data_IF_387345405857
#
_entry.id   IF_387345405857
#
_cell.length_a   1.000
_cell.length_b   1.000
_cell.length_c   1.000
_cell.angle_alpha   90.00
_cell.angle_beta   90.00
_cell.angle_gamma   90.00
#
_symmetry.space_group_name_H-M   'P 1'
#
loop_
_entity.id
_entity.type
_entity.pdbx_description
1 polymer ?
#
# COMPACT_ATOMS: atom_id res chain seq x y z
N UNK A 1 19.60 -16.50 4.48
CA UNK A 1 19.04 -18.23 4.89
C UNK A 1 17.83 -17.98 5.75
N UNK A 2 17.61 -17.54 7.08
CA UNK A 2 16.49 -16.95 7.70
C UNK A 2 15.29 -16.25 6.88
N UNK A 3 15.91 -15.48 6.15
CA UNK A 3 14.99 -14.44 5.82
C UNK A 3 14.09 -15.08 4.91
N UNK A 4 14.96 -15.94 4.22
CA UNK A 4 14.62 -16.86 2.82
C UNK A 4 13.24 -17.86 3.23
N UNK A 5 13.50 -18.58 4.33
CA UNK A 5 12.34 -19.39 5.72
C UNK A 5 11.52 -18.49 5.82
N UNK A 6 11.66 -17.31 6.59
CA UNK A 6 10.23 -16.74 6.68
C UNK A 6 9.76 -16.35 5.65
N UNK A 7 10.24 -15.66 4.17
CA UNK A 7 9.58 -15.04 3.41
C UNK A 7 8.53 -16.74 2.24
N UNK A 8 9.29 -18.05 2.57
CA UNK A 8 8.52 -18.88 1.93
C UNK A 8 7.51 -19.40 3.03
N UNK A 9 7.60 -19.47 4.43
CA UNK A 9 6.68 -19.73 5.78
C UNK A 9 5.55 -18.98 5.61
N UNK A 10 5.44 -17.63 5.19
CA UNK A 10 4.66 -16.95 5.09
C UNK A 10 3.76 -17.12 3.64
N UNK A 11 4.29 -17.03 2.39
CA UNK A 11 3.92 -17.41 1.45
C UNK A 11 3.11 -18.99 1.51
N UNK A 12 3.66 -19.79 2.01
CA UNK A 12 2.95 -21.23 2.17
C UNK A 12 1.52 -21.28 2.96
N UNK A 13 2.03 -20.44 4.39
CA UNK A 13 0.99 -20.34 5.01
C UNK A 13 -0.18 -19.32 4.46
N UNK A 14 0.20 -18.12 3.49
CA UNK A 14 -0.97 -18.02 3.39
C UNK A 14 -2.29 -18.06 1.68
N UNK A 15 -1.59 -19.17 1.07
CA UNK A 15 -1.55 -19.47 0.07
C UNK A 15 -2.28 -21.20 0.41
N UNK A 16 -1.57 -22.00 1.08
CA UNK A 16 -2.27 -23.28 0.85
C UNK A 16 -2.30 -23.53 2.56
N UNK A 17 -2.99 -23.28 3.44
CA UNK A 17 -2.61 -23.59 4.31
C UNK A 17 -3.97 -24.74 4.57
N UNK A 18 -4.57 -24.76 4.13
CA UNK A 18 -5.48 -26.34 3.64
C UNK A 18 -5.75 -26.69 2.74
N UNK A 19 -4.46 -26.81 1.77
CA UNK A 19 -4.07 -27.48 1.05
C UNK A 19 -2.75 -28.42 0.75
N UNK A 20 -3.70 -29.79 0.00
CA UNK A 20 -2.45 -30.62 0.46
C UNK A 20 -0.44 -30.40 0.58
N UNK A 21 -0.05 -29.01 -0.65
CA UNK A 21 0.80 -28.64 -1.00
C UNK A 21 1.74 -28.29 0.37
N UNK A 22 0.72 -27.50 1.53
CA UNK A 22 1.29 -27.28 2.61
C UNK A 22 2.22 -28.32 3.55
N UNK A 23 1.20 -29.45 3.78
CA UNK A 23 2.16 -30.53 4.36
C UNK A 23 3.14 -30.87 3.58
N UNK A 24 3.22 -31.24 2.24
CA UNK A 24 4.25 -31.53 1.25
C UNK A 24 5.60 -30.47 0.92
N UNK A 25 5.04 -29.38 0.90
CA UNK A 25 6.26 -28.54 1.41
C UNK A 25 6.68 -28.83 2.81
N UNK A 26 6.30 -28.46 3.99
CA UNK A 26 6.63 -28.62 5.26
C UNK A 26 7.24 -29.93 5.34
N UNK A 27 6.90 -30.83 5.17
CA UNK A 27 7.15 -32.41 5.17
C UNK A 27 8.98 -32.33 4.37
N UNK A 28 8.99 -31.63 3.29
CA UNK A 28 10.41 -31.40 2.74
C UNK A 28 11.36 -31.07 3.25
N UNK A 29 11.03 -30.10 4.20
CA UNK A 29 11.81 -28.77 4.62
C UNK A 29 12.38 -29.27 5.80
N UNK A 30 11.31 -30.20 6.74
CA UNK A 30 11.68 -31.30 7.55
C UNK A 30 12.58 -32.04 7.45
N UNK A 31 12.17 -32.97 6.49
CA UNK A 31 13.23 -34.02 5.95
C UNK A 31 15.04 -33.73 6.00
N UNK A 32 14.71 -32.57 4.70
CA UNK A 32 16.06 -31.63 4.22
C UNK A 32 16.59 -31.27 5.52
N UNK A 33 16.43 -30.14 6.62
CA UNK A 33 16.57 -30.33 8.12
C UNK A 33 17.22 -31.22 8.77
N UNK A 34 16.54 -32.43 8.92
CA UNK A 34 16.94 -33.43 9.44
C UNK A 34 18.56 -34.01 9.16
N UNK A 35 18.48 -33.88 7.95
CA UNK A 35 19.98 -34.22 6.49
C UNK A 35 20.66 -33.34 6.71
N UNK A 36 20.38 -32.22 6.71
CA UNK A 36 21.44 -30.83 6.54
C UNK A 36 21.33 -29.86 7.35
N UNK A 37 22.26 -29.93 8.29
CA UNK A 37 22.54 -28.60 9.56
C UNK A 37 22.54 -27.19 9.04
N UNK A 38 22.74 -26.95 7.47
CA UNK A 38 22.68 -25.62 7.01
C UNK A 38 20.95 -25.10 7.06
N UNK A 39 20.42 -26.38 6.59
CA UNK A 39 18.97 -26.06 6.61
C UNK A 39 17.98 -25.16 8.01
N UNK A 40 18.65 -25.95 8.85
CA UNK A 40 18.41 -25.48 10.16
C UNK A 40 18.01 -24.25 10.22
N UNK A 41 18.39 -22.86 9.92
CA UNK A 41 18.32 -21.67 9.96
C UNK A 41 17.26 -21.39 8.87
N UNK A 42 17.06 -22.41 7.91
CA UNK A 42 15.88 -21.95 6.51
C UNK A 42 14.48 -22.83 7.37
N UNK A 43 14.67 -23.51 7.96
CA UNK A 43 13.71 -24.19 9.17
C UNK A 43 12.87 -23.21 9.77
N UNK A 44 13.77 -22.85 11.02
CA UNK A 44 13.29 -21.41 11.98
C UNK A 44 12.60 -20.38 11.45
N UNK A 45 13.39 -20.03 10.34
CA UNK A 45 12.61 -19.08 9.70
C UNK A 45 11.27 -19.02 9.22
N UNK A 46 11.20 -20.32 8.13
CA UNK A 46 10.09 -20.61 7.85
C UNK A 46 8.26 -21.10 9.34
N UNK A 47 8.99 -21.61 9.99
CA UNK A 47 8.37 -21.87 11.39
C UNK A 47 7.83 -20.58 11.49
N UNK A 48 9.11 -19.61 11.86
CA UNK A 48 8.55 -17.71 12.55
C UNK A 48 7.56 -17.31 11.32
N UNK A 49 7.81 -17.61 10.04
CA UNK A 49 6.64 -17.25 9.21
C UNK A 49 5.31 -17.52 9.41
N UNK A 50 5.18 -19.04 9.64
CA UNK A 50 3.74 -19.91 10.12
C UNK A 50 3.44 -19.36 11.24
N UNK A 51 3.89 -19.04 12.06
CA UNK A 51 3.42 -18.07 13.49
C UNK A 51 3.43 -16.32 13.46
N UNK A 52 4.23 -16.19 12.64
CA UNK A 52 3.61 -14.20 12.16
C UNK A 52 2.15 -14.29 11.70
N UNK A 53 2.07 -15.26 10.32
CA UNK A 53 0.87 -15.56 9.60
C UNK A 53 -0.21 -15.96 10.76
N UNK A 54 0.00 -16.56 11.28
CA UNK A 54 -0.94 -17.17 12.42
C UNK A 54 -1.65 -16.42 13.36
N UNK A 55 -0.28 -15.78 13.96
CA UNK A 55 -0.61 -14.32 15.22
C UNK A 55 -1.27 -13.46 14.69
N UNK A 56 -0.85 -12.98 13.25
CA UNK A 56 -1.48 -11.77 12.55
C UNK A 56 -3.10 -11.68 12.32
N UNK A 57 -3.01 -13.32 11.74
CA UNK A 57 -4.97 -13.40 11.43
C UNK A 57 -5.82 -13.13 12.50
N UNK A 58 -5.18 -14.07 13.62
CA UNK A 58 -6.32 -13.77 14.98
C UNK A 58 -6.51 -12.25 15.40
N UNK A 59 -4.91 -11.56 15.43
CA UNK A 59 -5.20 -10.30 16.31
C UNK A 59 -5.41 -9.27 15.28
N UNK A 60 -5.67 -9.44 13.95
CA UNK A 60 -6.42 -8.38 13.01
C UNK A 60 -7.80 -8.68 12.02
N UNK A 61 -7.76 -9.90 11.37
CA UNK A 61 -8.46 -10.31 10.41
C UNK A 61 -9.18 -11.48 11.14
N UNK A 62 -9.36 -11.80 12.12
CA UNK A 62 -10.78 -13.20 13.04
C UNK A 62 -11.88 -12.47 13.21
N UNK A 63 -13.13 -12.88 12.41
CA UNK A 63 -14.01 -12.72 12.57
C UNK A 63 -14.78 -11.71 14.15
N UNK A 64 -14.72 -10.80 14.60
CA UNK A 64 -15.37 -9.93 15.68
C UNK A 64 -16.66 -10.94 15.94
N UNK A 65 -17.21 -10.85 15.38
CA UNK A 65 -18.46 -11.15 15.35
C UNK A 65 -19.20 -12.95 14.55
N UNK A 66 -19.63 -13.84 15.34
CA UNK A 66 -19.96 -15.07 14.42
C UNK A 66 -21.39 -14.66 13.85
N UNK A 67 -21.59 -15.22 12.56
CA UNK A 67 -22.25 -15.59 11.31
C UNK A 67 -23.52 -15.08 11.60
N UNK A 68 -23.80 -15.86 12.13
CA UNK A 68 -25.69 -15.95 13.15
C UNK A 68 -26.48 -14.86 13.41
N UNK A 69 -25.17 -14.22 14.07
CA UNK A 69 -25.54 -12.68 14.43
C UNK A 69 -25.54 -11.99 13.50
N UNK A 70 -25.41 -11.81 12.36
CA UNK A 70 -25.21 -10.91 11.21
C UNK A 70 -26.38 -10.82 10.45
N UNK A 71 -27.19 -12.04 10.65
CA UNK A 71 -28.79 -11.63 9.83
C UNK A 71 -29.59 -10.66 10.59
N UNK A 72 -29.27 -10.39 11.70
CA UNK A 72 -30.32 -9.70 12.24
C UNK A 72 -29.70 -8.12 12.77
N UNK A 73 -31.17 -7.28 12.90
CA UNK A 73 -30.41 -5.50 13.15
C UNK A 73 -29.61 -6.22 14.68
N UNK A 74 -28.23 -5.21 14.15
CA UNK A 74 -27.61 -5.09 15.25
C UNK A 74 -27.33 -3.71 15.12
N UNK A 75 -27.40 -2.97 16.78
CA UNK A 75 -26.70 -1.44 17.01
C UNK A 75 -25.09 -0.90 16.79
N UNK A 76 -25.15 -0.05 15.22
CA UNK A 76 -23.71 0.04 15.01
C UNK A 76 -23.15 1.84 15.07
N UNK A 77 -21.97 1.67 15.69
CA UNK A 77 -21.45 3.18 15.68
C UNK A 77 -19.91 3.45 15.11
N UNK A 78 -19.91 3.84 14.11
CA UNK A 78 -18.85 3.67 12.69
C UNK A 78 -18.48 5.21 13.00
N UNK A 79 -17.50 5.50 12.66
CA UNK A 79 -16.74 6.52 11.57
C UNK A 79 -16.89 6.84 10.32
N UNK A 80 -17.67 7.56 9.29
CA UNK A 80 -17.33 7.19 7.96
C UNK A 80 -15.82 7.66 7.33
N UNK A 81 -15.22 6.50 6.45
CA UNK A 81 -13.81 6.70 6.71
C UNK A 81 -13.44 6.87 5.15
N UNK A 82 -14.41 6.39 4.63
CA UNK A 82 -14.65 7.10 3.13
C UNK A 82 -16.15 6.66 2.18
N UNK A 83 -16.08 7.73 1.58
CA UNK A 83 -17.41 7.79 0.37
C UNK A 83 -16.98 6.97 -0.79
N UNK A 84 -17.66 6.01 -1.25
CA UNK A 84 -17.43 5.05 -2.47
C UNK A 84 -18.83 5.60 -3.58
N UNK A 85 -19.86 6.41 -3.42
CA UNK A 85 -20.78 6.82 -4.34
C UNK A 85 -21.52 7.65 -3.77
N UNK A 86 -21.49 8.91 -4.27
CA UNK A 86 -23.11 10.11 -3.60
C UNK A 86 -24.43 9.73 -4.83
N UNK A 87 -25.26 9.95 -4.04
CA UNK A 87 -26.00 9.57 -4.52
C UNK A 87 -27.83 9.57 -3.46
N UNK A 88 -28.67 9.13 -4.04
CA UNK A 88 -30.16 9.23 -2.99
C UNK A 88 -29.93 7.93 -1.60
N UNK A 89 -28.72 7.27 -2.30
CA UNK A 89 -27.84 5.97 -0.68
C UNK A 89 -26.78 5.77 -0.89
N UNK A 90 -26.16 6.87 -0.29
CA UNK A 90 -24.65 6.85 -0.23
C UNK A 90 -24.06 5.73 0.05
N UNK A 91 -22.82 4.94 -0.68
CA UNK A 91 -22.31 3.42 -0.33
C UNK A 91 -20.97 4.03 0.31
N UNK A 92 -20.86 3.79 1.76
CA UNK A 92 -20.04 4.33 2.61
C UNK A 92 -18.78 2.81 3.51
N UNK A 93 -17.50 3.60 3.69
CA UNK A 93 -16.39 2.38 4.16
C UNK A 93 -17.07 3.10 5.42
N UNK A 94 -16.98 2.56 6.74
CA UNK A 94 -17.53 2.97 8.13
C UNK A 94 -16.29 2.18 8.93
N UNK A 95 -15.62 2.59 9.49
CA UNK A 95 -14.74 2.26 10.87
C UNK A 95 -15.34 2.49 11.71
N UNK A 96 -15.48 1.01 12.35
CA UNK A 96 -16.37 0.63 13.58
C UNK A 96 -15.92 0.99 14.82
N UNK A 97 -16.46 1.53 15.81
CA UNK A 97 -16.24 1.59 16.78
C UNK A 97 -17.06 0.81 18.18
N UNK A 98 -18.24 0.24 17.55
CA UNK A 98 -18.90 -0.49 18.60
C UNK A 98 -19.99 -1.32 16.92
N UNK A 99 -19.72 -2.64 17.77
CA UNK A 99 -20.96 -3.85 16.82
C UNK A 99 -21.94 -4.42 17.95
N UNK A 100 -22.63 -3.76 18.11
CA UNK A 100 -23.55 -4.35 19.14
C UNK A 100 -23.06 -4.34 20.85
N UNK A 101 -22.38 -5.49 21.33
CA UNK A 101 -22.27 -5.40 22.45
C UNK A 101 -21.04 -5.82 22.31
N UNK A 102 -20.25 -5.53 21.07
CA UNK A 102 -18.63 -5.73 20.88
C UNK A 102 -18.01 -4.31 20.72
N UNK A 103 -17.25 -3.79 21.23
CA UNK A 103 -16.67 -2.63 21.95
C UNK A 103 -14.74 -3.15 20.97
N UNK A 104 -14.62 -2.17 19.89
CA UNK A 104 -13.66 -2.71 18.75
C UNK A 104 -12.25 -2.57 19.66
N UNK A 105 -11.07 -2.77 20.10
CA UNK A 105 -10.11 -2.44 20.29
C UNK A 105 -9.32 -1.52 19.62
N UNK A 106 -8.77 -0.25 20.54
CA UNK A 106 -7.77 0.47 19.75
C UNK A 106 -6.67 0.35 18.86
N UNK A 107 -6.55 -1.53 18.99
CA UNK A 107 -5.32 -1.90 18.22
C UNK A 107 -5.95 -2.44 16.96
N UNK A 108 -7.36 -2.47 16.19
CA UNK A 108 -8.09 -3.13 15.61
C UNK A 108 -8.95 -2.29 14.80
N UNK A 109 -8.58 -2.28 13.71
CA UNK A 109 -10.02 -1.74 12.90
C UNK A 109 -10.76 -2.38 12.38
N UNK A 110 -11.71 -1.94 12.02
CA UNK A 110 -12.75 -3.20 11.29
C UNK A 110 -13.33 -2.48 10.57
N UNK A 111 -14.01 -2.14 9.18
CA UNK A 111 -14.39 -1.69 8.30
C UNK A 111 -15.87 -2.76 8.01
N UNK A 112 -16.92 -1.36 7.59
CA UNK A 112 -18.42 -2.18 7.38
C UNK A 112 -18.28 -1.38 6.20
N UNK A 113 -18.71 -1.96 4.50
CA UNK A 113 -19.35 -1.45 3.51
C UNK A 113 -20.73 -1.60 3.55
N UNK A 114 -21.41 -0.10 3.50
CA UNK A 114 -22.83 -0.26 3.63
C UNK A 114 -23.01 0.89 2.97
N UNK A 115 -24.32 0.86 2.30
CA UNK A 115 -25.67 1.80 1.87
C UNK A 115 -25.82 2.51 3.05
N UNK A 116 -26.10 3.72 3.31
CA UNK A 116 -26.95 4.58 4.13
C UNK A 116 -28.02 4.90 3.70
N UNK A 117 -29.48 4.82 4.65
CA UNK A 117 -30.73 4.93 4.32
C UNK A 117 -30.89 6.11 5.84
N UNK A 118 -31.30 7.00 5.51
CA UNK A 118 -31.74 8.25 6.54
C UNK A 118 -31.73 9.76 6.43
N UNK A 119 -32.08 10.67 7.08
CA UNK A 119 -31.25 12.10 6.94
C UNK A 119 -30.26 12.11 7.17
N UNK A 120 -29.33 12.69 5.68
CA UNK A 120 -27.88 12.32 5.87
C UNK A 120 -27.04 13.54 6.27
N UNK A 121 -26.44 14.20 6.56
CA UNK A 121 -25.34 15.83 6.24
C UNK A 121 -24.64 15.70 5.02
N UNK A 122 -24.59 16.56 5.02
CA UNK A 122 -24.55 17.23 3.21
C UNK A 122 -22.82 17.02 3.06
N UNK A 123 -22.06 16.92 4.24
CA UNK A 123 -20.40 16.30 4.52
C UNK A 123 -20.64 14.92 5.17
N UNK A 124 -20.41 13.96 4.68
CA UNK A 124 -20.33 12.41 5.31
C UNK A 124 -18.49 12.32 6.06
N UNK A 125 -17.68 13.03 5.32
CA UNK A 125 -16.23 12.52 5.98
C UNK A 125 -16.15 13.06 7.34
N UNK A 126 -15.73 12.03 8.13
CA UNK A 126 -15.28 11.62 9.16
C UNK A 126 -16.38 11.86 10.49
N UNK A 127 -17.40 12.14 9.68
CA UNK A 127 -18.79 11.72 11.25
C UNK A 127 -18.84 10.67 11.51
N UNK A 128 -19.50 10.79 12.55
CA UNK A 128 -20.15 9.60 13.82
C UNK A 128 -20.99 8.98 13.50
N UNK A 129 -21.70 7.82 12.66
CA UNK A 129 -23.23 7.56 12.63
C UNK A 129 -22.86 6.37 13.39
N UNK A 130 -24.56 6.69 14.42
CA UNK A 130 -24.99 5.51 14.99
C UNK A 130 -26.39 5.08 14.42
N UNK A 131 -26.67 3.31 14.53
CA UNK A 131 -27.96 3.07 14.10
C UNK A 131 -27.96 1.79 13.89
N UNK A 132 -28.85 1.23 13.30
CA UNK A 132 -29.09 -0.32 13.18
C UNK A 132 -28.59 -0.85 11.97
N UNK A 133 -27.92 -1.51 11.73
CA UNK A 133 -27.35 -2.31 10.21
C UNK A 133 -27.95 -3.61 10.68
N UNK A 134 -28.18 -4.39 9.40
CA UNK A 134 -28.01 -5.43 8.45
C UNK A 134 -27.24 -5.88 7.93
N UNK A 135 -26.52 -6.77 8.51
CA UNK A 135 -24.78 -6.84 8.14
C UNK A 135 -24.75 -8.65 7.27
N UNK A 136 -23.97 -8.56 6.22
CA UNK A 136 -23.89 -9.69 5.44
C UNK A 136 -22.08 -10.26 5.19
N UNK A 137 -21.74 -11.50 5.11
CA UNK A 137 -20.28 -11.37 4.90
C UNK A 137 -19.85 -11.23 3.12
N UNK A 138 -18.91 -10.89 3.08
CA UNK A 138 -18.96 -10.98 1.73
C UNK A 138 -18.08 -12.66 0.94
N UNK A 139 -19.01 -12.97 -0.12
CA UNK A 139 -18.83 -14.13 -0.64
C UNK A 139 -18.43 -13.95 -2.39
N UNK A 140 -17.23 -14.49 -2.45
CA UNK A 140 -17.44 -14.49 -3.98
C UNK A 140 -17.21 -15.70 -4.83
N UNK A 141 -17.82 -15.58 -6.35
CA UNK A 141 -17.27 -17.03 -6.60
C UNK A 141 -15.63 -17.09 -6.87
N UNK A 142 -15.28 -18.16 -6.85
CA UNK A 142 -14.01 -18.11 -7.40
C UNK A 142 -13.75 -18.47 -8.96
N UNK A 143 -14.03 -17.73 -9.55
CA UNK A 143 -13.90 -17.69 -10.99
C UNK A 143 -12.77 -16.57 -11.51
N UNK A 144 -11.73 -16.97 -12.26
CA UNK A 144 -10.70 -16.08 -12.71
C UNK A 144 -10.72 -14.94 -13.52
N UNK A 145 -12.31 -14.99 -14.41
CA UNK A 145 -12.58 -13.67 -14.60
C UNK A 145 -13.54 -12.62 -13.88
N UNK A 146 -13.44 -12.88 -13.28
CA UNK A 146 -14.73 -12.19 -12.11
C UNK A 146 -13.91 -11.59 -11.05
N UNK A 147 -14.30 -10.05 -10.42
CA UNK A 147 -13.76 -9.33 -9.35
C UNK A 147 -13.25 -10.18 -8.20
N UNK A 148 -12.81 -10.68 -7.65
CA UNK A 148 -12.78 -11.23 -6.20
C UNK A 148 -12.94 -10.63 -5.11
N UNK A 149 -14.28 -10.11 -4.85
CA UNK A 149 -15.00 -9.16 -3.88
C UNK A 149 -14.25 -9.15 -1.94
N UNK A 150 -13.92 -10.88 -2.26
CA UNK A 150 -13.95 -11.43 -0.86
C UNK A 150 -12.26 -11.14 -0.58
N UNK A 151 -11.57 -11.47 -1.65
CA UNK A 151 -9.98 -11.54 -1.16
C UNK A 151 -9.96 -9.45 -1.28
N UNK A 152 -10.46 -8.53 -1.89
CA UNK A 152 -10.49 -7.44 -1.83
C UNK A 152 -11.23 -7.33 -0.09
N UNK A 153 -12.81 -7.50 0.21
CA UNK A 153 -12.63 -7.36 1.54
C UNK A 153 -11.88 -7.70 2.48
N UNK A 154 -11.33 -8.73 2.40
CA UNK A 154 -10.10 -9.25 3.39
C UNK A 154 -9.04 -8.47 3.06
N UNK A 155 -8.03 -7.95 1.65
CA UNK A 155 -7.07 -6.94 1.96
C UNK A 155 -7.35 -5.75 2.48
N UNK A 156 -8.65 -5.31 2.68
CA UNK A 156 -8.96 -4.00 2.83
C UNK A 156 -9.63 -4.14 4.28
N UNK A 157 -9.48 -5.21 4.91
CA UNK A 157 -10.30 -4.82 6.16
C UNK A 157 -11.34 -4.89 6.87
N UNK A 158 -12.21 -5.52 5.57
CA UNK A 158 -14.04 -4.86 5.20
C UNK A 158 -14.67 -6.29 5.55
N UNK A 159 -14.82 -6.44 6.62
CA UNK A 159 -15.36 -7.41 7.49
C UNK A 159 -16.98 -8.10 6.77
N UNK A 160 -17.76 -6.86 6.76
CA UNK A 160 -19.11 -7.17 6.48
C UNK A 160 -19.40 -5.78 5.14
N UNK A 161 -20.63 -6.50 4.60
CA UNK A 161 -21.33 -5.35 3.44
C UNK A 161 -23.14 -5.31 4.32
N UNK A 162 -23.46 -4.59 4.28
CA UNK A 162 -24.73 -4.14 5.05
C UNK A 162 -25.46 -3.06 3.99
N UNK A 163 -26.77 -2.81 5.20
CA UNK A 163 -27.61 -1.48 4.93
C UNK A 163 -27.61 -1.25 6.60
N UNK A 164 -27.29 0.24 6.69
CA UNK A 164 -27.72 1.09 7.75
C UNK A 164 -28.58 2.12 7.66
N UNK A 165 -29.22 1.59 8.43
CA UNK A 165 -30.50 2.68 8.88
C UNK A 165 -30.00 3.68 9.99
N UNK A 166 -29.50 4.95 9.54
CA UNK A 166 -28.95 5.87 10.03
C UNK A 166 -30.20 6.52 11.41
N UNK A 167 -29.78 6.98 12.78
CA UNK A 167 -30.92 6.98 13.73
C UNK A 167 -30.44 7.87 13.93
N UNK A 168 -28.82 8.29 15.00
CA UNK A 168 -28.25 9.94 15.27
C UNK A 168 -26.98 9.50 14.01
N UNK A 169 -26.62 11.15 13.66
CA UNK A 169 -25.78 11.72 13.37
C UNK A 169 -24.84 12.79 14.17
N UNK A 170 -23.26 12.56 14.40
CA UNK A 170 -22.81 13.04 15.70
C UNK A 170 -21.93 13.49 14.86
N UNK A 171 -21.58 14.82 14.70
CA UNK A 171 -20.32 15.49 13.98
C UNK A 171 -18.88 14.69 14.57
N UNK A 172 -17.94 14.27 13.82
CA UNK A 172 -16.73 14.14 14.42
C UNK A 172 -15.93 15.18 15.47
N UNK A 173 -15.77 14.27 16.94
CA UNK A 173 -15.29 15.07 17.90
C UNK A 173 -14.11 15.90 17.32
N UNK A 174 -12.93 15.91 16.39
CA UNK A 174 -12.26 17.17 16.15
C UNK A 174 -11.72 16.64 14.65
N UNK A 175 -12.20 17.91 14.01
CA UNK A 175 -11.28 17.79 12.66
C UNK A 175 -9.53 17.49 12.69
N UNK A 176 -9.26 15.75 12.23
CA UNK A 176 -8.01 15.85 11.90
C UNK A 176 -7.19 16.52 11.58
N UNK A 177 -5.82 16.86 11.39
CA UNK A 177 -4.85 17.70 11.00
C UNK A 177 -4.58 17.09 9.16
N UNK A 178 -5.20 15.93 9.08
CA UNK A 178 -5.07 15.27 7.75
C UNK A 178 -6.49 16.14 6.90
N UNK A 179 -7.79 16.37 7.62
CA UNK A 179 -8.88 16.85 7.03
C UNK A 179 -8.40 18.16 7.02
N UNK A 180 -7.99 19.00 8.17
CA UNK A 180 -7.26 20.28 7.61
C UNK A 180 -6.23 20.15 6.37
N UNK A 181 -5.97 19.73 6.25
CA UNK A 181 -4.74 19.70 5.26
C UNK A 181 -5.73 19.49 4.07
N UNK A 182 -6.48 18.62 4.05
CA UNK A 182 -7.04 18.23 2.30
C UNK A 182 -7.96 19.48 2.18
N UNK A 183 -8.87 20.15 3.08
CA UNK A 183 -9.77 21.21 2.75
C UNK A 183 -8.76 22.23 2.43
N UNK A 184 -7.66 22.74 3.06
CA UNK A 184 -6.79 23.52 2.67
C UNK A 184 -6.26 23.26 0.45
N UNK A 185 -5.95 21.86 0.41
CA UNK A 185 -5.28 21.49 -0.53
C UNK A 185 -6.80 21.92 -1.37
N UNK A 186 -7.99 21.52 -1.37
CA UNK A 186 -9.19 21.49 -1.80
C UNK A 186 -9.41 22.99 -2.57
N UNK A 187 -9.23 23.64 -1.41
CA UNK A 187 -9.50 25.72 -1.38
C UNK A 187 -8.16 26.07 -2.59
N UNK A 188 -7.47 25.51 -2.03
CA UNK A 188 -5.82 26.46 -3.07
C UNK A 188 -5.51 25.75 -4.47
N UNK A 189 -6.62 24.63 -4.30
CA UNK A 189 -6.75 24.21 -6.41
C UNK A 189 -8.54 24.42 -6.61
N UNK A 190 -9.46 25.00 -5.70
CA UNK A 190 -10.60 25.44 -5.95
C UNK A 190 -10.71 26.23 -7.47
N UNK A 191 -11.37 25.93 -8.35
CA UNK A 191 -11.49 27.42 -9.65
C UNK A 191 -10.60 26.60 -10.62
N UNK A 192 -9.37 25.83 -10.99
CA UNK A 192 -8.59 25.07 -11.78
C UNK A 192 -9.21 23.81 -12.49
N UNK A 193 -9.49 23.72 -14.06
CA UNK A 193 -9.61 23.20 -14.72
C UNK A 193 -9.50 21.52 -14.27
N UNK A 194 -8.17 21.27 -13.67
CA UNK A 194 -7.85 19.98 -13.60
C UNK A 194 -7.20 20.15 -11.50
N UNK A 195 -7.83 21.02 -10.47
CA UNK A 195 -7.69 20.56 -9.61
C UNK A 195 -8.20 19.53 -8.38
N UNK A 196 -8.99 18.75 -9.26
CA UNK A 196 -9.29 17.18 -8.24
C UNK A 196 -8.23 16.68 -8.89
N UNK A 197 -7.47 16.27 -10.00
CA UNK A 197 -6.18 15.52 -10.16
C UNK A 197 -4.72 16.47 -9.17
N UNK A 198 -4.54 17.48 -8.90
CA UNK A 198 -3.52 17.61 -7.89
C UNK A 198 -4.14 17.48 -6.93
N UNK A 199 -5.78 17.53 -6.68
CA UNK A 199 -5.91 16.97 -5.18
C UNK A 199 -5.51 15.72 -4.27
N UNK A 200 -5.92 15.04 -5.82
CA UNK A 200 -5.99 13.24 -5.51
C UNK A 200 -4.58 12.96 -5.59
N UNK A 201 -3.48 13.47 -5.78
CA UNK A 201 -1.69 13.15 -6.45
C UNK A 201 -1.56 13.55 -4.95
N UNK A 202 -2.21 15.06 -4.36
CA UNK A 202 -1.17 15.28 -3.11
C UNK A 202 -1.84 14.68 -1.67
N UNK A 203 -3.23 14.54 -1.80
CA UNK A 203 -4.11 13.84 -0.42
C UNK A 203 -4.34 12.54 -0.57
N UNK A 204 -4.36 11.46 -2.02
CA UNK A 204 -3.92 10.48 -2.26
C UNK A 204 -5.38 10.20 -2.12
N UNK A 205 -6.75 10.74 -1.93
CA UNK A 205 -8.17 10.45 -1.72
C UNK A 205 -8.71 10.51 -3.31
N UNK A 206 -9.39 9.64 -3.67
CA UNK A 206 -10.05 9.31 -4.81
C UNK A 206 -11.49 9.64 -4.83
N UNK A 207 -12.23 10.12 -4.13
CA UNK A 207 -13.56 10.26 -3.74
C UNK A 207 -13.90 11.20 -4.59
N UNK A 208 -13.03 12.69 -4.82
CA UNK A 208 -13.06 13.91 -5.70
C UNK A 208 -13.29 13.32 -7.16
N UNK A 209 -12.56 12.80 -7.71
CA UNK A 209 -12.04 12.10 -8.91
C UNK A 209 -13.70 11.57 -9.69
N UNK A 210 -14.44 11.70 -10.73
CA UNK A 210 -15.18 12.06 -11.62
C UNK A 210 -15.47 10.37 -11.91
N UNK A 211 -16.86 9.39 -12.33
CA UNK A 211 -16.48 8.28 -12.73
C UNK A 211 -16.27 8.58 -14.44
N UNK A 212 -16.78 9.58 -15.01
CA UNK A 212 -16.39 9.60 -16.70
C UNK A 212 -14.48 10.13 -16.94
N UNK A 213 -14.29 10.70 -15.64
CA UNK A 213 -12.51 10.60 -15.73
C UNK A 213 -11.75 9.55 -15.12
N UNK A 214 -12.30 8.39 -14.57
CA UNK A 214 -11.66 7.21 -14.02
C UNK A 214 -11.74 6.07 -15.22
N UNK A 215 -12.38 6.87 -16.10
CA UNK A 215 -13.11 5.26 -17.71
C UNK A 215 -12.10 6.05 -18.44
N UNK A 216 -11.91 7.31 -18.59
CA UNK A 216 -10.65 7.92 -19.73
C UNK A 216 -9.55 7.75 -19.15
N UNK A 217 -9.14 7.62 -18.28
CA UNK A 217 -7.54 7.11 -17.22
C UNK A 217 -7.55 5.44 -17.34
N UNK A 218 -8.87 4.80 -17.54
CA UNK A 218 -8.71 3.47 -17.73
C UNK A 218 -8.31 3.26 -19.11
N UNK A 219 -9.35 3.77 -20.13
CA UNK A 219 -8.86 3.79 -21.21
C UNK A 219 -7.67 4.17 -21.96
N UNK A 220 -7.24 4.77 -21.39
CA UNK A 220 -5.85 5.29 -21.82
C UNK A 220 -4.52 4.55 -21.03
N UNK A 221 -5.08 3.61 -20.04
CA UNK A 221 -3.77 3.13 -19.51
C UNK A 221 -3.09 3.74 -18.71
N UNK A 222 -3.51 5.27 -18.15
CA UNK A 222 -2.86 5.54 -16.91
C UNK A 222 -3.53 5.80 -15.49
N UNK A 223 -4.41 4.24 -15.42
CA UNK A 223 -4.77 4.28 -14.02
C UNK A 223 -3.73 4.02 -12.95
N UNK A 224 -2.57 3.76 -12.93
CA UNK A 224 -1.55 3.85 -12.22
C UNK A 224 -0.38 4.87 -11.57
N UNK A 225 -0.72 6.25 -12.60
CA UNK A 225 -0.64 7.46 -12.43
C UNK A 225 -1.66 8.11 -11.32
N UNK A 226 -2.69 7.61 -11.32
CA UNK A 226 -3.76 8.03 -10.51
C UNK A 226 -3.33 7.38 -9.31
N UNK A 227 -2.56 6.78 -9.40
CA UNK A 227 -1.93 6.15 -7.50
C UNK A 227 -0.80 6.58 -7.46
N UNK A 228 -0.38 7.71 -5.99
CA UNK A 228 0.65 8.00 -5.99
C UNK A 228 1.97 7.23 -6.45
N UNK A 229 2.96 7.27 -7.62
CA UNK A 229 3.89 6.21 -7.44
C UNK A 229 4.95 6.97 -6.66
N UNK A 230 5.41 5.38 -6.42
CA UNK A 230 6.78 5.37 -5.39
C UNK A 230 7.94 6.49 -6.22
N UNK A 231 8.05 6.88 -7.26
CA UNK A 231 8.84 7.97 -7.37
C UNK A 231 8.31 9.41 -7.50
N UNK A 232 7.63 9.33 -6.77
CA UNK A 232 7.06 11.11 -5.83
C UNK A 232 7.80 10.40 -4.69
N UNK A 233 7.28 9.75 -3.86
CA UNK A 233 8.07 9.64 -2.76
C UNK A 233 10.06 9.72 -3.06
N UNK A 234 10.40 8.71 -3.99
CA UNK A 234 11.54 8.99 -4.42
C UNK A 234 12.15 10.48 -4.62
N UNK A 235 11.62 11.23 -5.22
CA UNK A 235 11.67 12.53 -5.88
C UNK A 235 11.55 13.63 -4.44
N UNK A 236 10.56 13.27 -3.65
CA UNK A 236 10.44 14.19 -2.37
C UNK A 236 11.65 14.09 -1.50
N UNK A 237 12.10 12.39 -1.51
CA UNK A 237 13.21 11.95 -0.69
C UNK A 237 14.58 12.64 -0.93
N UNK A 238 14.91 12.92 -2.36
CA UNK A 238 16.20 12.99 -3.12
C UNK A 238 15.83 14.64 -2.65
N UNK A 239 15.08 15.67 -3.28
CA UNK A 239 14.93 16.58 -2.82
C UNK A 239 15.51 17.28 -1.55
N UNK A 240 14.22 17.01 -0.50
CA UNK A 240 14.73 16.68 1.15
C UNK A 240 16.11 16.91 1.45
N UNK A 241 16.84 15.77 1.03
CA UNK A 241 18.57 15.34 0.79
C UNK A 241 19.21 16.42 0.58
N UNK A 242 19.07 17.23 -0.59
CA UNK A 242 20.21 17.84 -1.60
C UNK A 242 19.54 19.05 -0.71
N UNK A 243 18.34 20.02 -0.47
CA UNK A 243 18.07 21.07 -0.29
C UNK A 243 18.66 21.41 1.63
N UNK A 244 18.46 20.30 2.16
CA UNK A 244 19.26 20.10 3.52
C UNK A 244 20.86 20.24 3.35
N UNK A 245 21.22 19.37 2.25
CA UNK A 245 22.72 19.32 2.44
C UNK A 245 23.04 20.79 1.49
N UNK A 246 22.46 21.63 0.25
CA UNK A 246 22.38 23.20 0.19
C UNK A 246 22.33 23.83 1.10
N UNK A 247 21.14 23.94 1.97
CA UNK A 247 20.65 25.09 2.97
C UNK A 247 21.86 24.70 4.30
N UNK A 248 22.85 23.58 4.68
CA UNK A 248 24.05 23.21 5.58
C UNK A 248 25.09 24.31 5.00
N UNK A 249 25.34 23.79 3.90
CA UNK A 249 26.35 24.24 2.89
C UNK A 249 26.68 25.91 2.37
N UNK A 250 25.11 26.38 2.86
CA UNK A 250 24.94 28.01 2.61
C UNK A 250 25.30 28.45 3.97
N UNK A 251 24.57 27.93 5.07
CA UNK A 251 24.60 28.80 6.14
C UNK A 251 25.63 28.63 7.19
N UNK A 252 26.47 27.58 7.15
CA UNK A 252 27.52 26.78 7.73
C UNK A 252 28.75 26.65 6.72
N UNK A 253 29.27 26.53 5.86
CA UNK A 253 30.54 26.22 5.33
C UNK A 253 31.84 25.23 5.73
N UNK A 254 32.14 26.25 7.21
CA UNK A 254 33.32 25.47 7.76
C UNK A 254 32.80 24.45 8.98
N UNK A 255 31.39 24.53 9.29
CA UNK A 255 30.74 23.25 10.24
C UNK A 255 31.06 21.63 9.10
N UNK A 256 30.47 21.81 8.19
CA UNK A 256 30.53 20.67 6.72
C UNK A 256 31.88 19.71 6.70
N UNK A 257 32.51 19.93 7.40
CA UNK A 257 33.95 19.43 7.17
C UNK A 257 34.73 18.58 7.99
N UNK A 258 34.14 18.84 9.63
CA UNK A 258 34.59 18.42 10.65
C UNK A 258 33.85 17.45 11.26
N UNK A 259 32.60 17.09 10.81
CA UNK A 259 31.69 16.35 11.40
C UNK A 259 30.38 15.25 10.15
N UNK A 260 30.42 14.04 10.27
CA UNK A 260 29.64 13.67 9.37
C UNK A 260 28.14 13.54 9.68
N UNK A 261 27.63 14.69 9.35
CA UNK A 261 26.23 14.92 9.40
C UNK A 261 25.70 14.40 8.43
N UNK A 262 26.05 13.27 7.69
CA UNK A 262 25.34 12.53 6.69
C UNK A 262 23.70 11.43 7.39
N UNK A 263 24.12 11.33 8.63
CA UNK A 263 22.69 10.85 9.86
C UNK A 263 21.92 12.25 9.24
N UNK A 264 22.41 13.32 9.82
CA UNK A 264 21.37 14.19 10.16
C UNK A 264 20.57 14.09 8.79
N UNK A 265 21.12 14.18 7.61
CA UNK A 265 20.60 14.65 5.96
C UNK A 265 19.68 13.38 5.64
N UNK A 266 19.75 12.33 6.20
CA UNK A 266 19.08 11.04 6.14
C UNK A 266 17.83 10.97 6.47
N UNK A 267 18.19 11.56 8.13
CA UNK A 267 17.47 11.28 9.29
C UNK A 267 16.14 12.44 8.70
N UNK A 268 16.45 13.70 8.41
CA UNK A 268 15.60 14.94 8.04
C UNK A 268 14.86 14.52 6.61
N UNK A 269 15.61 13.90 5.55
CA UNK A 269 15.11 13.18 4.94
C UNK A 269 13.83 12.31 4.85
N UNK A 270 13.90 11.29 5.31
CA UNK A 270 13.26 10.25 5.87
C UNK A 270 12.14 10.79 6.95
N UNK A 271 12.21 11.70 7.67
CA UNK A 271 11.31 12.49 8.57
C UNK A 271 10.28 13.49 6.96
N UNK A 272 10.78 14.08 6.80
CA UNK A 272 9.72 14.80 5.37
C UNK A 272 9.00 13.87 4.55
N UNK A 273 10.05 13.13 3.89
CA UNK A 273 9.66 11.97 2.93
C UNK A 273 8.34 10.99 3.86
N UNK A 274 8.20 10.68 5.11
CA UNK A 274 7.66 10.09 6.12
C UNK A 274 6.08 10.58 6.35
N UNK A 275 6.67 12.54 6.54
CA UNK A 275 5.55 13.21 7.05
C UNK A 275 4.66 13.52 5.20
N UNK A 276 5.01 13.10 3.82
CA UNK A 276 4.71 13.11 2.95
C UNK A 276 3.65 11.90 2.73
N UNK A 277 4.56 10.77 2.85
CA UNK A 277 3.47 9.64 2.79
C UNK A 277 2.14 9.72 4.12
N UNK A 278 2.31 10.40 4.99
CA UNK A 278 1.30 10.61 5.88
C UNK A 278 -0.26 11.08 5.43
N UNK A 279 0.50 12.08 5.30
CA UNK A 279 0.08 13.42 4.61
C UNK A 279 -1.45 12.77 3.04
N UNK A 280 -0.31 11.73 2.63
CA UNK A 280 -0.73 11.57 1.41
C UNK A 280 -2.04 10.50 1.51
N UNK A 281 -2.11 9.90 2.67
CA UNK A 281 -3.44 8.71 3.05
C UNK A 281 -3.00 7.64 3.52
N UNK A 282 -1.44 7.41 3.57
CA UNK A 282 -0.74 6.36 4.01
C UNK A 282 -1.16 5.26 2.68
N UNK A 283 -0.74 5.35 1.23
CA UNK A 283 -0.84 4.62 0.39
C UNK A 283 0.12 3.44 0.70
N UNK A 284 -0.50 1.94 0.14
CA UNK A 284 0.56 1.28 0.56
C UNK A 284 1.86 0.94 -0.56
N UNK A 285 1.62 1.85 -1.81
CA UNK A 285 2.19 2.05 -2.66
C UNK A 285 3.94 3.07 -2.35
N UNK A 286 3.29 3.90 -1.66
CA UNK A 286 4.19 5.20 -1.00
C UNK A 286 4.80 4.52 0.24
N UNK A 287 4.18 4.03 0.77
CA UNK A 287 4.77 3.11 2.12
C UNK A 287 5.92 2.60 2.23
N UNK A 288 5.87 1.96 0.83
CA UNK A 288 7.13 0.67 0.50
C UNK A 288 8.14 1.04 -0.04
N UNK A 289 7.85 2.51 -0.86
CA UNK A 289 8.83 3.27 -1.36
C UNK A 289 9.79 3.91 -0.02
N UNK A 290 9.34 3.85 0.87
CA UNK A 290 9.34 4.77 2.02
C UNK A 290 10.52 3.82 2.82
N UNK A 291 10.01 2.55 3.07
CA UNK A 291 10.68 1.45 3.89
C UNK A 291 11.59 1.25 3.20
N UNK A 292 11.76 0.98 1.42
CA UNK A 292 12.83 1.18 1.13
C UNK A 292 13.87 2.06 1.17
N UNK A 293 13.11 3.17 0.75
CA UNK A 293 14.57 4.18 1.61
C UNK A 293 15.01 4.26 2.39
N UNK A 294 13.92 3.92 3.56
CA UNK A 294 14.61 3.69 5.36
C UNK A 294 15.86 2.82 5.10
N UNK A 295 15.37 1.70 4.43
CA UNK A 295 16.72 0.48 4.82
C UNK A 295 17.81 1.10 3.71
N UNK A 296 17.61 1.33 2.73
CA UNK A 296 18.92 2.32 2.06
C UNK A 296 19.70 2.67 2.46
N UNK A 297 19.06 4.07 3.29
CA UNK A 297 19.35 5.08 4.01
C UNK A 297 20.83 4.04 5.16
N UNK A 298 19.67 3.42 6.25
CA UNK A 298 20.51 2.46 6.82
C UNK A 298 21.72 1.92 6.70
N UNK A 299 21.64 1.09 5.76
CA UNK A 299 22.30 0.32 4.87
C UNK A 299 23.92 1.54 4.74
N UNK A 300 23.74 1.91 4.28
CA UNK A 300 24.80 3.28 4.03
C UNK A 300 25.15 3.66 5.07
N UNK A 301 24.16 4.43 6.10
CA UNK A 301 24.54 4.53 7.44
C UNK A 301 25.64 3.96 8.30
N UNK A 302 24.85 2.31 8.57
CA UNK A 302 26.17 1.67 9.03
C UNK A 302 27.01 0.98 8.30
N UNK A 303 27.53 1.99 6.95
CA UNK A 303 28.66 1.26 6.55
C UNK A 303 28.93 -0.08 6.25
N UNK A 304 27.23 -1.04 5.76
CA UNK A 304 27.38 -2.37 5.12
C UNK A 304 27.17 -1.83 4.00
N UNK A 305 28.04 -3.09 3.49
CA UNK A 305 27.61 -2.88 2.05
C UNK A 305 27.27 -4.38 1.65
N UNK A 306 25.92 -3.83 1.88
CA UNK A 306 24.84 -5.04 1.40
C UNK A 306 24.73 -4.89 -0.24
N UNK A 307 24.70 -6.29 -0.52
CA UNK A 307 23.72 -5.87 -1.99
C UNK A 307 22.38 -5.46 -2.03
N UNK A 308 22.08 -4.83 -3.35
CA UNK A 308 20.84 -4.37 -3.50
C UNK A 308 19.74 -5.38 -3.20
N UNK A 309 20.05 -6.92 -3.56
CA UNK A 309 19.39 -7.60 -3.44
C UNK A 309 18.89 -8.11 -1.99
N UNK A 310 20.00 -7.99 -1.24
CA UNK A 310 19.45 -7.95 0.68
C UNK A 310 18.83 -7.44 0.81
N UNK A 311 18.80 -5.73 0.51
CA UNK A 311 18.24 -5.00 1.15
C UNK A 311 16.85 -5.34 1.09
N UNK A 312 16.55 -5.30 -0.28
CA UNK A 312 15.25 -5.93 -0.68
C UNK A 312 14.73 -7.03 -0.35
N UNK A 313 15.83 -7.62 0.37
CA UNK A 313 14.91 -9.07 0.76
C UNK A 313 15.17 -9.13 2.06
N UNK A 314 15.29 -7.92 2.89
CA UNK A 314 14.77 -7.08 4.08
C UNK A 314 13.87 -6.07 4.08
N UNK A 315 13.92 -5.86 2.91
CA UNK A 315 12.40 -4.78 2.58
C UNK A 315 11.41 -5.79 2.61
N UNK A 316 11.35 -6.70 1.44
CA UNK A 316 10.49 -7.88 1.73
C UNK A 316 9.87 -8.65 3.34
N UNK A 317 10.68 -8.89 3.94
CA UNK A 317 11.39 -9.56 5.13
C UNK A 317 9.61 -8.67 6.22
N UNK A 318 10.52 -7.24 6.20
CA UNK A 318 9.77 -6.43 7.55
C UNK A 318 8.25 -6.17 7.02
N UNK A 319 8.31 -5.86 5.38
CA UNK A 319 6.41 -5.89 5.00
C UNK A 319 6.11 -7.29 5.51
N UNK A 320 6.04 -8.47 5.51
CA UNK A 320 5.72 -9.40 5.84
C UNK A 320 5.65 -9.95 7.11
N UNK A 321 6.50 -8.93 8.04
CA UNK A 321 6.20 -9.27 9.52
C UNK A 321 5.27 -8.13 9.65
N UNK A 322 5.42 -7.34 9.56
CA UNK A 322 4.16 -6.52 9.35
C UNK A 322 2.88 -6.57 8.99
N UNK A 323 2.76 -6.97 8.08
CA UNK A 323 1.59 -8.01 7.48
C UNK A 323 1.59 -8.71 6.27
N UNK A 324 1.51 -10.22 6.59
CA UNK A 324 1.94 -11.36 5.98
C UNK A 324 0.99 -11.57 4.87
N UNK A 325 -0.46 -11.08 4.86
CA UNK A 325 -1.09 -11.22 3.58
C UNK A 325 -1.00 -9.69 2.78
N UNK A 326 0.33 -9.03 2.98
CA UNK A 326 0.75 -8.09 1.81
C UNK A 326 0.77 -8.86 0.72
N UNK A 327 1.06 -9.77 0.66
CA UNK A 327 1.63 -11.15 -0.25
C UNK A 327 0.45 -10.89 -1.39
N UNK A 328 -1.09 -11.24 -1.06
CA UNK A 328 -2.16 -11.21 -1.69
C UNK A 328 -2.46 -10.06 -2.85
N UNK A 329 -1.25 -8.98 -2.17
CA UNK A 329 -1.35 -7.74 -3.09
C UNK A 329 -0.85 -7.43 -4.09
N UNK A 330 -1.18 -7.51 -4.99
CA UNK A 330 -0.46 -7.43 -6.74
C UNK A 330 0.05 -6.41 -6.50
N UNK A 331 0.12 -5.54 -5.86
CA UNK A 331 0.67 -3.99 -5.99
C UNK A 331 2.08 -4.37 -5.35
N UNK A 332 2.56 -5.21 -4.16
CA UNK A 332 3.72 -5.92 -3.73
C UNK A 332 4.51 -6.54 -5.01
N UNK A 333 4.25 -7.56 -5.55
CA UNK A 333 4.92 -7.95 -6.96
C UNK A 333 5.61 -7.07 -7.85
N UNK A 334 4.41 -6.25 -8.14
CA UNK A 334 5.13 -4.81 -8.97
C UNK A 334 5.76 -3.67 -8.70
N UNK A 335 5.90 -3.90 -7.17
CA UNK A 335 6.66 -2.63 -7.06
C UNK A 335 8.02 -3.58 -6.66
N UNK A 336 8.27 -4.62 -5.92
CA UNK A 336 9.89 -5.23 -6.00
C UNK A 336 9.97 -5.51 -7.56
N UNK A 337 9.29 -6.47 -8.66
CA UNK A 337 9.83 -6.43 -9.90
C UNK A 337 10.28 -5.28 -10.18
N UNK A 338 9.67 -4.06 -10.46
CA UNK A 338 10.29 -2.51 -10.98
C UNK A 338 11.40 -2.19 -9.87
N UNK A 339 11.68 -2.25 -9.03
CA UNK A 339 13.00 -2.35 -8.23
C UNK A 339 13.80 -3.30 -8.90
N UNK A 340 14.06 -4.42 -8.68
CA UNK A 340 14.45 -5.46 -9.21
C UNK A 340 15.14 -4.92 -10.57
N UNK A 341 14.45 -4.50 -11.45
CA UNK A 341 14.39 -4.41 -12.93
C UNK A 341 15.39 -2.88 -12.66
N UNK A 342 15.08 -1.71 -12.09
CA UNK A 342 15.59 -0.17 -12.22
C UNK A 342 17.27 -1.14 -12.01
N UNK A 343 17.75 -1.93 -10.45
CA UNK A 343 18.64 -2.16 -10.62
C UNK A 343 19.50 -3.00 -11.74
N UNK A 344 19.18 -3.73 -12.03
CA UNK A 344 19.55 -4.63 -13.23
C UNK A 344 19.87 -3.91 -14.41
N UNK A 345 18.90 -2.59 -14.86
CA UNK A 345 19.63 -1.77 -15.69
C UNK A 345 20.44 -0.84 -15.07
N UNK A 346 20.09 -0.22 -13.75
CA UNK A 346 21.71 0.26 -13.59
C UNK A 346 22.95 -0.30 -13.53
N UNK A 347 22.76 -1.44 -13.47
CA UNK A 347 24.51 -2.34 -12.99
C UNK A 347 24.72 -2.75 -14.26
N UNK A 348 23.75 -2.70 -15.20
CA UNK A 348 24.69 -3.05 -16.83
C UNK A 348 24.60 -2.07 -17.60
N UNK A 349 24.23 -0.90 -17.42
CA UNK A 349 24.54 0.62 -17.66
C UNK A 349 25.81 0.77 -17.31
N UNK A 350 25.96 0.84 -16.08
CA UNK A 350 27.61 1.17 -15.19
C UNK A 350 28.63 -0.15 -16.15
N UNK A 351 28.26 -1.08 -16.55
CA UNK A 351 29.35 -1.48 -16.63
C UNK A 351 29.81 -1.73 -18.18
N UNK A 352 28.57 -0.68 -19.54
CA UNK A 352 29.49 -0.47 -20.87
C UNK A 352 29.47 0.90 -20.43
N UNK A 353 30.19 0.89 -21.92
CA UNK A 353 30.95 2.20 -22.20
C UNK A 353 30.47 3.94 -21.32
N UNK A 354 31.23 4.60 -21.00
CA UNK A 354 31.14 5.85 -20.26
C UNK A 354 30.57 6.90 -21.22
N UNK A 355 29.79 6.52 -22.71
CA UNK A 355 29.21 7.22 -23.20
C UNK A 355 27.86 6.87 -23.57
N UNK A 356 27.18 6.31 -22.90
CA UNK A 356 26.04 6.32 -22.70
C UNK A 356 25.03 7.07 -22.88
N UNK A 357 24.39 8.26 -23.73
CA UNK A 357 23.46 9.52 -23.32
C UNK A 357 22.70 8.72 -22.64
N UNK A 358 22.13 9.80 -21.45
CA UNK A 358 21.35 9.64 -20.74
C UNK A 358 19.28 9.71 -21.32
N UNK A 359 19.25 10.08 -22.71
CA UNK A 359 18.41 9.40 -23.01
C UNK A 359 17.86 8.02 -23.38
N UNK A 360 19.44 7.52 -23.85
CA UNK A 360 19.54 5.95 -23.99
C UNK A 360 19.22 5.37 -22.81
N UNK A 361 19.76 5.27 -21.74
CA UNK A 361 19.48 4.56 -20.48
C UNK A 361 18.26 4.88 -20.19
N UNK A 362 17.72 6.07 -20.12
CA UNK A 362 16.27 6.66 -19.92
C UNK A 362 15.03 5.60 -20.46
N UNK A 363 15.57 5.62 -21.66
CA UNK A 363 14.75 4.72 -23.05
C UNK A 363 15.05 3.16 -22.92
N UNK A 364 15.74 2.62 -22.52
CA UNK A 364 16.47 1.48 -21.98
C UNK A 364 15.73 0.77 -20.20
N UNK A 365 15.38 1.61 -19.36
CA UNK A 365 14.88 1.69 -18.54
C UNK A 365 13.18 1.31 -18.23
N UNK A 366 12.79 2.36 -19.16
CA UNK A 366 11.13 2.60 -19.60
C UNK A 366 10.81 0.85 -20.16
N UNK A 367 11.83 0.58 -21.52
CA UNK A 367 11.51 -0.66 -22.23
C UNK A 367 11.62 -1.80 -21.21
N UNK A 368 12.61 -2.18 -20.03
CA UNK A 368 13.09 -2.94 -19.80
C UNK A 368 11.76 -3.09 -18.22
N UNK A 369 11.17 -1.73 -17.33
CA UNK A 369 10.37 -2.03 -16.82
C UNK A 369 9.32 -2.53 -17.30
N UNK A 370 8.75 -2.30 -19.00
CA UNK A 370 7.78 -2.22 -19.44
C UNK A 370 7.68 -4.00 -19.87
N UNK A 371 8.72 -4.42 -20.48
CA UNK A 371 8.69 -5.71 -21.14
C UNK A 371 8.96 -6.83 -19.29
N UNK A 372 9.55 -6.48 -18.22
CA UNK A 372 9.45 -7.29 -16.87
C UNK A 372 7.69 -7.11 -16.25
N UNK A 373 7.03 -6.24 -16.16
CA UNK A 373 5.89 -5.80 -15.61
C UNK A 373 4.66 -6.48 -16.62
N UNK A 374 4.84 -6.42 -18.01
CA UNK A 374 3.78 -6.93 -18.78
C UNK A 374 3.10 -8.02 -18.53
N UNK A 375 4.28 -9.04 -18.67
CA UNK A 375 3.16 -10.80 -17.87
C UNK A 375 2.28 -10.29 -17.05
N UNK A 376 2.37 -9.79 -15.77
CA UNK A 376 2.30 -9.68 -14.52
C UNK A 376 1.13 -8.53 -14.71
N UNK A 377 1.06 -7.59 -15.68
CA UNK A 377 -0.35 -7.14 -15.85
C UNK A 377 -1.38 -7.07 -16.68
N UNK A 378 -0.61 -8.58 -17.68
CA UNK A 378 -1.61 -9.22 -18.58
C UNK A 378 -2.37 -10.53 -17.37
N UNK A 379 -1.43 -10.92 -16.71
CA UNK A 379 -2.56 -12.03 -15.33
C UNK A 379 -3.36 -10.86 -14.93
N UNK A 380 -3.12 -10.29 -14.58
CA UNK A 380 -4.08 -9.24 -13.69
C UNK A 380 -5.05 -8.18 -13.94
N UNK A 381 -5.28 -7.81 -15.05
CA UNK A 381 -5.74 -7.17 -15.85
C UNK A 381 -6.13 -7.55 -17.24
N UNK A 382 -7.38 -8.23 -17.25
CA UNK A 382 -7.90 -8.98 -18.81
C UNK A 382 -8.08 -7.70 -19.71
N UNK A 383 -7.83 -6.41 -20.43
CA UNK A 383 -7.71 -6.21 -21.04
C UNK A 383 -6.55 -4.96 -21.02
N UNK A 384 -5.60 -5.24 -22.19
CA UNK A 384 -4.93 -4.00 -22.84
C UNK A 384 -5.23 -2.98 -23.51
N UNK A 385 -5.32 -1.58 -23.39
CA UNK A 385 -5.55 -0.55 -24.00
C UNK A 385 -3.94 -0.93 -24.78
N UNK A 386 -3.34 -0.80 -26.20
CA UNK A 386 -2.29 -0.34 -27.14
C UNK A 386 -1.99 0.92 -27.17
N UNK A 387 -2.62 2.28 -26.63
CA UNK A 387 -2.69 3.53 -26.56
C UNK A 387 -1.94 3.06 -25.24
N UNK A 388 -1.96 3.11 -23.83
CA UNK A 388 -1.25 3.03 -23.08
C UNK A 388 0.41 3.09 -22.88
N UNK A 389 1.03 2.69 -24.41
CA UNK A 389 2.15 2.76 -24.53
C UNK A 389 2.76 3.99 -25.36
N UNK A 390 2.17 4.31 -26.33
CA UNK A 390 2.34 5.96 -26.71
C UNK A 390 1.66 7.15 -25.39
N UNK A 391 1.21 6.33 -24.72
CA UNK A 391 1.03 7.82 -23.73
C UNK A 391 1.56 7.52 -21.91
N UNK A 392 2.13 6.81 -21.76
CA UNK A 392 3.31 6.29 -20.84
C UNK A 392 4.81 6.82 -21.12
N UNK A 393 4.95 6.70 -22.67
CA UNK A 393 5.70 7.28 -23.62
C UNK A 393 6.48 9.22 -23.43
N UNK A 394 4.91 9.29 -23.43
CA UNK A 394 5.02 10.61 -23.80
C UNK A 394 4.63 11.52 -22.36
N UNK A 395 3.80 10.93 -21.59
CA UNK A 395 3.35 11.49 -20.28
C UNK A 395 4.80 11.51 -19.04
N UNK A 396 5.12 10.73 -19.27
CA UNK A 396 6.76 10.78 -18.29
C UNK A 396 7.44 10.84 -18.90
N UNK A 397 7.88 12.21 -19.13
CA UNK A 397 9.24 12.81 -20.02
C UNK A 397 9.84 12.38 -18.45
N UNK A 398 11.01 12.10 -18.46
CA UNK A 398 11.84 11.58 -17.29
C UNK A 398 12.45 12.97 -17.21
#
# INVERSE_FOLDING_TARGET
MICCGLISGCLISVFYLSQWQWFVCSGVLLFLCGYFKAFSSVLAGFILGIFVTICHYWLVYAPPVAEKVLEQEVPVVGVVSKVIGSGTRPYVTLDLKQLGQYKVPWYRTIRINASLSGELPAELHETVLSGSAILKPFRSRKNFTVFDAELYAFRSQIFYKGRIAVSEVTAGEQKTWRAAYRDWVAEAFEGLHFGWFYYVLLTGDKSTIAQADKDHFKSLGLSHLLAISGLHVAIVFALSFTLCKFGLWLFWPHLSQWHNYQLGYFVFALGLSGGYVWLSGLQVSAQRAWLMALLGACCFLFARQLSPARVLLYALVVILVANPFAVLNLGLYFSFLAVVTIFFVFRTAMQGSEHTSKAKLLCYLQCALFVTLLPLTLYSYHGFSASSILVNLLVIPC
#
